data_IF_967820397773
#
_entry.id   IF_967820397773
#
_cell.length_a   1.000
_cell.length_b   1.000
_cell.length_c   1.000
_cell.angle_alpha   90.00
_cell.angle_beta   90.00
_cell.angle_gamma   90.00
#
_symmetry.space_group_name_H-M   'P 1'
#
loop_
_entity.id
_entity.type
_entity.pdbx_description
1 polymer ?
#
# COMPACT_ATOMS: atom_id res chain seq x y z
N UNK A 1 -29.42 -1.51 23.00
CA UNK A 1 -28.18 -1.98 22.16
C UNK A 1 -28.41 -2.11 21.04
N UNK A 2 -28.05 -1.30 20.19
CA UNK A 2 -28.13 -0.72 18.62
C UNK A 2 -28.12 -2.33 18.05
N UNK A 3 -28.72 -3.13 17.30
CA UNK A 3 -28.26 -4.03 16.61
C UNK A 3 -27.86 -3.51 15.35
N UNK A 4 -26.60 -3.60 15.02
CA UNK A 4 -25.54 -3.66 13.98
C UNK A 4 -26.10 -4.93 13.25
N UNK A 5 -27.36 -4.01 12.21
CA UNK A 5 -27.35 -4.50 11.02
C UNK A 5 -26.46 -4.66 9.87
N UNK A 6 -25.69 -5.64 10.18
CA UNK A 6 -24.46 -5.95 9.12
C UNK A 6 -25.15 -6.71 8.16
N UNK A 7 -25.39 -6.68 7.19
CA UNK A 7 -25.91 -7.53 5.99
C UNK A 7 -24.86 -8.69 5.66
N UNK A 8 -25.09 -10.07 6.44
CA UNK A 8 -24.04 -10.88 6.68
C UNK A 8 -23.68 -11.39 5.31
N UNK A 9 -24.13 -11.14 3.97
CA UNK A 9 -23.67 -11.53 2.58
C UNK A 9 -22.66 -10.25 2.13
N UNK A 10 -22.82 -9.08 2.75
CA UNK A 10 -21.51 -8.20 2.18
C UNK A 10 -20.08 -8.81 2.03
N UNK A 11 -19.32 -9.55 1.47
CA UNK A 11 -18.69 -9.72 1.23
C UNK A 11 -17.43 -8.44 1.25
N UNK A 12 -16.24 -8.40 2.28
CA UNK A 12 -15.51 -7.14 1.79
C UNK A 12 -15.21 -6.48 0.44
N UNK A 13 -15.51 -5.45 0.29
CA UNK A 13 -15.14 -4.67 -0.99
C UNK A 13 -13.67 -3.83 -1.06
N UNK A 14 -12.65 -3.77 -2.03
CA UNK A 14 -11.45 -3.36 -1.92
C UNK A 14 -11.89 -1.87 -1.66
N UNK A 15 -13.22 -1.02 -2.67
CA UNK A 15 -13.44 0.07 -2.53
C UNK A 15 -13.40 0.51 -0.97
N UNK A 16 -14.01 0.09 0.00
CA UNK A 16 -14.00 0.10 1.13
C UNK A 16 -12.64 0.33 2.13
N UNK A 17 -11.69 0.31 1.51
CA UNK A 17 -10.21 0.72 2.01
C UNK A 17 -9.18 1.67 1.09
N UNK A 18 -9.94 2.33 0.00
CA UNK A 18 -10.09 3.46 -0.17
C UNK A 18 -9.00 4.69 0.39
N UNK A 19 -9.38 4.91 1.37
CA UNK A 19 -8.65 6.04 2.03
C UNK A 19 -7.35 5.19 2.57
N UNK A 20 -7.32 4.27 3.03
CA UNK A 20 -5.75 3.58 3.32
C UNK A 20 -5.10 3.56 1.94
N UNK A 21 -5.60 3.02 1.18
CA UNK A 21 -4.33 2.79 -0.03
C UNK A 21 -4.13 4.48 -0.33
N UNK A 22 -4.64 5.71 -0.13
CA UNK A 22 -4.43 7.28 -0.30
C UNK A 22 -3.29 7.40 0.49
N UNK A 23 -3.71 6.96 1.83
CA UNK A 23 -2.67 6.88 2.96
C UNK A 23 -1.80 6.95 3.07
N UNK A 24 -1.42 5.38 2.39
CA UNK A 24 -0.14 4.61 2.38
C UNK A 24 0.75 4.73 1.14
N UNK A 25 -0.21 6.05 -0.09
CA UNK A 25 0.64 6.62 -0.73
C UNK A 25 1.14 7.90 -0.81
N UNK A 26 0.63 8.31 0.78
CA UNK A 26 1.08 9.81 1.04
C UNK A 26 2.63 9.34 1.71
N UNK A 27 2.56 8.22 2.55
CA UNK A 27 3.50 7.71 3.50
C UNK A 27 4.52 7.36 2.31
N UNK A 28 4.36 7.00 1.07
CA UNK A 28 5.47 6.23 0.37
C UNK A 28 5.76 8.05 -0.38
N UNK A 29 5.00 8.81 -0.31
CA UNK A 29 5.20 10.22 -1.00
C UNK A 29 6.33 10.70 0.25
N UNK A 30 5.96 10.83 1.23
CA UNK A 30 7.22 10.96 2.49
C UNK A 30 8.08 10.69 2.42
N UNK A 31 8.75 9.68 1.67
CA UNK A 31 9.98 9.22 0.96
C UNK A 31 10.20 10.26 0.31
N UNK A 32 9.67 10.94 -0.53
CA UNK A 32 9.88 12.21 -1.35
C UNK A 32 10.81 13.33 -0.68
N UNK A 33 10.51 13.74 0.39
CA UNK A 33 11.08 14.53 1.26
C UNK A 33 12.19 13.62 2.20
N UNK A 34 12.94 12.65 1.57
CA UNK A 34 14.26 12.24 1.67
C UNK A 34 15.19 12.80 0.75
N UNK A 35 14.44 13.06 -0.73
CA UNK A 35 15.25 14.28 -1.49
C UNK A 35 15.90 15.68 -0.77
N UNK A 36 14.49 16.19 -0.93
CA UNK A 36 14.45 17.99 -0.14
C UNK A 36 15.58 17.84 0.91
N UNK A 37 15.29 16.97 1.89
CA UNK A 37 16.52 17.19 2.95
C UNK A 37 17.71 16.09 2.78
N UNK A 38 17.70 16.09 1.38
CA UNK A 38 18.69 15.41 0.93
C UNK A 38 20.16 15.82 1.06
N UNK A 39 20.24 17.52 0.93
CA UNK A 39 21.05 18.19 1.06
C UNK A 39 21.76 18.24 2.30
N UNK A 40 21.15 17.51 3.44
CA UNK A 40 21.70 18.01 5.25
C UNK A 40 22.17 16.49 5.64
N UNK A 41 22.70 15.71 4.27
CA UNK A 41 22.75 14.24 4.91
C UNK A 41 24.06 14.23 5.92
N UNK A 42 23.18 13.81 7.06
CA UNK A 42 24.12 12.92 8.26
C UNK A 42 23.15 11.38 8.22
N UNK A 43 23.69 10.38 8.41
CA UNK A 43 22.74 9.20 8.16
C UNK A 43 21.59 8.92 9.05
N UNK A 44 22.40 9.14 10.57
CA UNK A 44 20.73 8.91 10.72
C UNK A 44 19.53 9.46 10.79
N UNK A 45 19.00 10.81 10.56
CA UNK A 45 18.02 11.79 10.50
C UNK A 45 17.73 11.16 8.57
N UNK A 46 17.81 9.83 7.93
CA UNK A 46 18.13 9.50 6.93
C UNK A 46 17.07 8.25 7.34
N UNK A 47 17.94 7.20 8.75
CA UNK A 47 17.09 5.76 8.72
C UNK A 47 15.94 6.21 9.39
N UNK A 48 15.86 7.43 10.36
CA UNK A 48 14.72 8.09 10.86
C UNK A 48 13.37 7.87 10.05
N UNK A 49 13.58 8.75 9.21
CA UNK A 49 12.70 9.18 8.43
C UNK A 49 12.15 7.72 7.33
N UNK A 50 13.14 7.10 6.84
CA UNK A 50 12.97 5.89 6.25
C UNK A 50 12.31 5.13 6.99
N UNK A 51 12.97 4.39 8.48
CA UNK A 51 11.82 3.57 9.53
C UNK A 51 11.00 4.40 9.80
N UNK A 52 10.82 5.41 10.00
CA UNK A 52 9.33 6.12 10.31
C UNK A 52 8.51 5.77 9.02
N UNK A 53 8.74 5.99 7.89
CA UNK A 53 7.49 5.76 7.02
C UNK A 53 7.39 4.53 6.72
N UNK A 54 8.41 3.33 6.84
CA UNK A 54 8.03 2.07 6.45
C UNK A 54 7.41 1.71 7.68
N UNK A 55 7.17 2.06 9.30
CA UNK A 55 6.64 1.87 10.20
C UNK A 55 4.96 2.15 9.95
N UNK A 56 5.14 3.90 9.35
CA UNK A 56 3.61 3.99 8.92
C UNK A 56 3.46 3.27 7.93
N UNK A 57 3.52 3.08 7.04
CA UNK A 57 2.59 2.62 5.76
C UNK A 57 2.74 1.13 5.92
N UNK A 58 3.75 0.22 7.03
CA UNK A 58 2.98 -1.28 7.78
C UNK A 58 1.81 -1.25 8.35
N UNK A 59 1.54 -0.69 9.28
CA UNK A 59 0.71 -0.17 9.92
C UNK A 59 -0.53 -0.16 9.50
N UNK A 60 -0.54 0.92 8.01
CA UNK A 60 -1.77 1.21 6.84
C UNK A 60 -1.83 -0.49 6.25
N UNK A 61 -1.39 -0.81 6.04
CA UNK A 61 -1.25 -2.63 5.08
C UNK A 61 -2.10 -3.08 6.01
N UNK A 62 -1.63 -3.31 7.41
CA UNK A 62 -2.24 -4.21 8.72
C UNK A 62 -3.36 -3.60 8.96
N UNK A 63 -3.96 -2.51 9.27
CA UNK A 63 -4.87 -1.99 9.15
C UNK A 63 -6.06 -1.89 7.64
N UNK A 64 -5.84 -2.17 6.53
CA UNK A 64 -6.45 -2.36 5.46
C UNK A 64 -6.78 -3.93 5.48
N UNK A 65 -5.71 -4.84 5.95
CA UNK A 65 -6.15 -6.07 5.79
C UNK A 65 -7.06 -6.73 7.22
N UNK A 66 -6.93 -5.58 8.14
CA UNK A 66 -8.37 -5.93 9.28
C UNK A 66 -9.40 -5.50 8.86
N UNK A 67 -9.77 -4.75 7.74
CA UNK A 67 -11.00 -3.87 7.24
C UNK A 67 -11.53 -5.06 5.67
N UNK A 68 -10.42 -5.98 5.39
CA UNK A 68 -10.68 -6.97 4.05
C UNK A 68 -10.24 -8.29 4.78
N UNK A 69 -10.83 -9.04 5.65
CA UNK A 69 -11.35 -9.94 6.50
C UNK A 69 -12.28 -10.87 5.29
N UNK A 70 -11.97 -12.13 5.29
CA UNK A 70 -12.19 -12.41 3.93
C UNK A 70 -12.33 -12.61 2.58
N UNK A 71 -11.22 -11.40 2.41
CA UNK A 71 -10.87 -11.03 1.02
C UNK A 71 -9.86 -12.09 0.67
N UNK A 72 -9.83 -12.23 -0.67
CA UNK A 72 -8.25 -12.65 -0.80
C UNK A 72 -7.23 -12.11 -0.78
N UNK A 73 -7.03 -10.91 -0.76
CA UNK A 73 -5.57 -9.51 -0.78
C UNK A 73 -5.32 -9.52 0.60
N UNK A 74 -6.06 -10.23 1.80
CA UNK A 74 -5.75 -9.86 3.38
C UNK A 74 -4.06 -10.53 3.31
N UNK A 75 -4.21 -12.00 3.06
CA UNK A 75 -3.09 -12.36 3.41
C UNK A 75 -1.95 -11.53 2.72
N UNK A 76 -1.52 -10.83 1.09
CA UNK A 76 -1.06 -10.36 0.84
C UNK A 76 -0.23 -9.15 1.87
N UNK A 77 -1.64 -8.31 2.12
CA UNK A 77 -1.22 -7.51 2.74
C UNK A 77 -1.07 -7.42 4.27
N UNK A 78 -1.17 -8.62 5.03
CA UNK A 78 -0.76 -9.12 6.18
C UNK A 78 0.72 -9.18 5.98
N UNK A 79 1.56 -10.29 4.79
CA UNK A 79 2.54 -10.22 4.66
C UNK A 79 3.78 -9.01 4.65
N UNK A 80 3.01 -7.44 3.42
CA UNK A 80 4.09 -7.01 3.34
C UNK A 80 3.89 -6.06 4.56
N UNK A 81 2.75 -6.18 5.28
CA UNK A 81 2.82 -5.36 5.96
C UNK A 81 3.68 -5.40 7.98
N UNK A 82 3.68 -7.37 7.47
CA UNK A 82 4.74 -7.93 8.46
C UNK A 82 6.13 -7.66 8.52
N UNK A 83 6.36 -8.02 6.96
CA UNK A 83 7.80 -7.90 6.76
C UNK A 83 7.86 -5.99 6.68
N UNK A 84 7.19 -5.19 6.37
CA UNK A 84 7.79 -3.99 6.55
C UNK A 84 8.03 -3.69 8.18
N UNK A 85 7.29 -3.99 8.81
CA UNK A 85 7.22 -3.86 10.78
C UNK A 85 8.55 -4.55 10.97
N UNK A 86 9.01 -5.51 10.46
CA UNK A 86 10.19 -6.25 10.65
C UNK A 86 11.32 -5.36 10.19
N UNK A 87 11.19 -4.86 9.01
CA UNK A 87 12.34 -4.19 8.51
C UNK A 87 12.40 -2.46 9.11
N UNK A 88 11.61 -1.84 9.14
CA UNK A 88 10.85 -0.95 9.67
C UNK A 88 11.98 -0.60 11.34
N UNK A 89 11.75 -1.63 12.01
CA UNK A 89 12.15 -2.06 13.58
C UNK A 89 13.82 -2.17 13.26
N UNK A 90 14.21 -3.19 12.88
CA UNK A 90 15.90 -3.78 12.43
C UNK A 90 16.28 -1.99 12.29
N UNK A 91 15.64 -1.04 11.16
CA UNK A 91 16.17 0.33 11.08
C UNK A 91 16.57 1.01 11.91
N UNK A 92 15.19 1.08 12.87
CA UNK A 92 14.73 1.95 14.21
C UNK A 92 16.17 1.60 14.84
N UNK A 93 16.11 -0.21 15.35
CA UNK A 93 16.88 -0.64 16.46
C UNK A 93 18.80 -0.27 16.37
N UNK A 94 18.89 -0.79 14.63
CA UNK A 94 20.32 -0.50 14.00
C UNK A 94 20.70 1.42 14.03
N UNK A 95 19.77 2.21 14.39
CA UNK A 95 19.93 3.54 14.15
C UNK A 95 20.33 3.98 15.15
N UNK A 96 19.58 2.98 16.58
CA UNK A 96 20.23 3.76 18.25
C UNK A 96 21.63 3.08 18.48
N UNK A 97 21.98 1.69 18.12
CA UNK A 97 22.98 1.01 18.45
C UNK A 97 24.24 0.44 17.78
N UNK A 98 24.00 1.17 16.02
CA UNK A 98 25.13 0.92 15.28
C UNK A 98 25.86 2.15 14.46
N UNK A 99 26.78 2.16 14.34
CA UNK A 99 27.92 2.61 13.38
C UNK A 99 27.04 3.62 12.05
N UNK A 100 27.15 4.83 11.78
CA UNK A 100 26.62 5.10 10.70
C UNK A 100 26.56 4.40 9.60
N UNK A 101 27.88 4.05 8.90
CA UNK A 101 28.10 3.08 7.96
C UNK A 101 27.27 1.79 7.70
N UNK A 102 27.54 1.56 9.17
CA UNK A 102 26.47 -0.25 9.33
C UNK A 102 25.45 0.11 8.90
N UNK A 103 24.63 1.75 9.30
CA UNK A 103 23.12 1.89 9.56
C UNK A 103 23.10 1.98 7.89
N UNK A 104 23.61 2.63 7.04
CA UNK A 104 23.72 3.14 5.27
C UNK A 104 23.55 1.69 4.74
N UNK A 105 24.68 0.61 5.11
CA UNK A 105 24.59 -0.64 3.90
C UNK A 105 23.16 -1.04 4.65
N UNK A 106 22.75 -1.11 5.77
CA UNK A 106 21.54 -2.19 6.21
C UNK A 106 20.20 -1.39 5.73
N UNK A 107 20.78 -0.18 5.78
CA UNK A 107 19.17 0.80 5.12
C UNK A 107 19.19 0.50 3.77
N UNK A 108 20.74 0.37 3.37
CA UNK A 108 19.98 -0.24 1.36
C UNK A 108 19.36 -1.38 1.15
N UNK A 109 19.90 -2.43 2.01
CA UNK A 109 19.98 -3.87 1.87
C UNK A 109 18.24 -3.88 2.04
N UNK A 110 17.52 -3.44 3.46
CA UNK A 110 16.14 -3.42 4.15
C UNK A 110 15.51 -2.80 3.19
N UNK A 111 15.82 -1.76 2.47
CA UNK A 111 15.08 -1.21 1.50
C UNK A 111 15.06 -1.75 0.28
N UNK A 112 15.54 -2.46 -0.17
CA UNK A 112 16.34 -3.29 -1.17
C UNK A 112 15.13 -4.45 -1.10
N UNK A 113 15.68 -5.49 0.05
CA UNK A 113 14.41 -6.25 0.22
C UNK A 113 12.98 -5.78 0.16
N UNK A 114 12.63 -4.78 0.76
CA UNK A 114 11.24 -4.59 1.40
C UNK A 114 10.76 -4.18 -0.13
N UNK A 115 11.12 -3.10 -1.30
CA UNK A 115 10.67 -3.21 -2.36
C UNK A 115 10.60 -4.57 -3.60
N UNK A 116 11.64 -5.81 -2.73
CA UNK A 116 11.09 -6.87 -3.66
C UNK A 116 10.32 -7.12 -3.11
N UNK A 117 9.83 -7.37 -1.97
CA UNK A 117 8.79 -7.92 -0.94
C UNK A 117 7.56 -7.35 -1.70
N UNK A 118 7.54 -6.33 -1.82
CA UNK A 118 6.42 -5.37 -2.41
C UNK A 118 6.31 -5.98 -4.05
N UNK A 119 7.02 -5.93 -4.66
CA UNK A 119 6.88 -6.18 -6.53
C UNK A 119 7.05 -7.57 -6.62
N UNK A 120 6.72 -8.84 -5.20
CA UNK A 120 6.78 -10.01 -5.92
C UNK A 120 4.97 -10.20 -5.32
N UNK A 121 5.23 -9.01 -4.16
CA UNK A 121 3.34 -9.19 -3.87
C UNK A 121 2.04 -8.24 -5.06
N UNK A 122 2.76 -7.31 -5.74
CA UNK A 122 2.30 -6.93 -6.67
C UNK A 122 1.90 -7.98 -7.88
N UNK A 123 3.15 -8.66 -8.49
CA UNK A 123 3.07 -9.52 -9.34
C UNK A 123 2.11 -10.82 -8.24
N UNK A 124 2.63 -11.27 -7.63
CA UNK A 124 1.40 -12.61 -7.22
C UNK A 124 0.15 -11.96 -7.04
N UNK A 125 -0.25 -10.64 -7.13
CA UNK A 125 -1.71 -10.29 -7.27
C UNK A 125 -2.32 -10.21 -8.95
N UNK A 126 -1.18 -9.78 -9.38
CA UNK A 126 -1.46 -9.81 -11.11
C UNK A 126 -1.52 -11.43 -11.40
N UNK A 127 -0.94 -12.26 -11.12
CA UNK A 127 -1.09 -13.84 -11.42
C UNK A 127 -2.34 -14.37 -11.39
N UNK A 128 -2.51 -13.91 -9.66
CA UNK A 128 -3.72 -14.69 -9.08
C UNK A 128 -5.16 -14.11 -9.49
N UNK A 129 -5.13 -13.01 -10.25
CA UNK A 129 -6.79 -12.39 -10.62
C UNK A 129 -7.15 -13.39 -12.19
N UNK A 130 -7.58 -14.36 -11.87
CA UNK A 130 -7.80 -15.16 -12.70
C UNK A 130 -9.39 -14.90 -12.80
N UNK A 131 -10.06 -13.45 -12.25
CA UNK A 131 -11.30 -14.08 -12.83
C UNK A 131 -12.39 -12.28 -12.69
N UNK A 132 -11.54 -11.27 -12.49
CA UNK A 132 -11.87 -10.06 -12.26
C UNK A 132 -11.17 -9.15 -13.86
N UNK A 133 -12.06 -7.99 -14.08
CA UNK A 133 -12.18 -7.04 -15.17
C UNK A 133 -10.78 -6.44 -14.48
N UNK A 134 -9.68 -6.29 -14.14
CA UNK A 134 -8.54 -5.42 -14.13
C UNK A 134 -7.57 -6.08 -14.67
N UNK A 135 -7.17 -5.47 -16.02
CA UNK A 135 -6.17 -5.81 -16.73
C UNK A 135 -5.21 -6.50 -16.20
N UNK A 136 -4.90 -7.83 -16.60
CA UNK A 136 -3.72 -8.54 -15.40
C UNK A 136 -2.38 -7.84 -15.56
N UNK A 137 -2.12 -6.99 -16.84
CA UNK A 137 -0.88 -6.46 -17.28
C UNK A 137 -0.47 -5.41 -16.42
N UNK A 138 -1.40 -4.92 -15.53
CA UNK A 138 -0.82 -3.76 -14.71
C UNK A 138 -0.77 -4.47 -13.51
N UNK A 139 -0.86 -5.02 -12.48
CA UNK A 139 -0.28 -5.35 -11.50
C UNK A 139 0.82 -6.33 -11.72
N UNK A 140 0.86 -7.40 -12.53
CA UNK A 140 1.74 -7.91 -13.18
C UNK A 140 3.14 -6.88 -13.76
N UNK A 141 2.89 -5.71 -14.39
CA UNK A 141 3.79 -4.99 -14.54
C UNK A 141 4.52 -4.19 -13.80
N UNK A 142 3.54 -3.58 -12.49
CA UNK A 142 4.06 -2.75 -11.51
C UNK A 142 4.79 -3.69 -10.57
N UNK A 143 4.25 -5.11 -10.17
CA UNK A 143 5.18 -6.21 -9.50
C UNK A 143 6.52 -5.96 -10.19
N UNK A 144 6.73 -6.54 -11.73
CA UNK A 144 8.12 -6.44 -12.16
C UNK A 144 9.18 -5.35 -11.87
N UNK A 145 8.48 -4.19 -12.10
CA UNK A 145 9.10 -3.01 -11.94
C UNK A 145 9.37 -2.62 -10.89
N UNK A 146 8.61 -3.11 -9.46
CA UNK A 146 9.03 -3.02 -8.41
C UNK A 146 9.74 -3.93 -8.17
N UNK A 147 10.21 -5.24 -8.20
CA UNK A 147 11.37 -6.13 -8.62
C UNK A 147 12.58 -5.80 -9.25
N UNK A 148 12.18 -5.54 -10.18
CA UNK A 148 13.20 -4.94 -10.95
C UNK A 148 14.08 -3.45 -9.81
N UNK A 149 13.05 -2.82 -9.52
CA UNK A 149 14.03 -1.46 -8.58
C UNK A 149 14.88 -1.88 -7.45
N UNK A 150 14.07 -3.61 -6.59
CA UNK A 150 14.82 -3.74 -5.73
C UNK A 150 15.97 -4.43 -5.50
N UNK A 151 16.31 -5.15 -6.77
CA UNK A 151 17.08 -5.90 -7.23
C UNK A 151 18.09 -4.67 -7.46
N UNK A 152 17.55 -3.56 -8.36
CA UNK A 152 18.82 -2.68 -8.82
C UNK A 152 18.93 -1.66 -7.86
N UNK A 153 18.70 -1.87 -6.74
CA UNK A 153 19.14 -0.77 -5.41
C UNK A 153 19.49 -1.75 -4.92
N UNK A 154 19.83 -3.24 -4.57
CA UNK A 154 20.59 -4.25 -3.95
C UNK A 154 22.19 -4.28 -4.95
N UNK A 155 21.99 -4.07 -6.38
CA UNK A 155 23.24 -4.76 -7.23
C UNK A 155 23.90 -3.59 -7.55
N UNK A 156 23.55 -1.88 -7.41
CA UNK A 156 23.94 -0.98 -7.25
C UNK A 156 24.53 0.07 -6.88
N UNK A 157 24.41 -0.51 -5.42
CA UNK A 157 24.38 0.50 -4.13
C UNK A 157 25.98 0.58 -4.12
N UNK A 158 26.36 1.56 -3.95
CA UNK A 158 27.87 2.12 -3.69
C UNK A 158 27.57 2.73 -2.40
N UNK A 159 28.00 2.58 -1.32
CA UNK A 159 28.27 3.34 -0.21
C UNK A 159 28.82 4.50 -0.51
N UNK A 160 29.83 4.87 -1.19
CA UNK A 160 30.22 5.93 -1.94
C UNK A 160 29.83 7.04 -2.30
N UNK A 161 28.52 6.50 -2.97
CA UNK A 161 27.62 7.57 -3.52
C UNK A 161 25.97 7.29 -3.34
N UNK A 162 25.82 8.06 -2.21
CA UNK A 162 24.95 7.33 -1.60
C UNK A 162 23.39 8.04 -2.18
N UNK A 163 23.70 9.33 -2.87
CA UNK A 163 23.26 10.46 -3.79
C UNK A 163 22.10 9.27 -5.24
N UNK A 164 22.49 7.96 -5.94
CA UNK A 164 21.79 7.52 -6.42
C UNK A 164 21.04 6.98 -5.88
N UNK A 165 21.31 6.05 -4.78
CA UNK A 165 20.55 5.68 -4.02
C UNK A 165 18.75 6.49 -3.27
N UNK A 166 19.21 7.65 -3.10
CA UNK A 166 18.17 8.54 -2.63
C UNK A 166 17.32 9.05 -4.12
N UNK A 167 18.07 9.33 -4.66
CA UNK A 167 17.20 9.33 -6.00
C UNK A 167 16.28 8.43 -6.67
N UNK A 168 17.07 7.52 -6.86
CA UNK A 168 16.07 6.19 -7.00
C UNK A 168 14.82 5.73 -6.13
N UNK A 169 14.69 5.70 -4.85
CA UNK A 169 14.32 5.78 -3.59
C UNK A 169 12.87 6.94 -3.74
N UNK A 170 13.34 7.74 -4.81
CA UNK A 170 12.34 9.00 -4.31
C UNK A 170 11.48 9.08 -6.17
N UNK A 171 12.03 8.48 -7.04
CA UNK A 171 11.41 8.08 -8.07
C UNK A 171 10.56 6.94 -7.91
N UNK A 172 10.97 6.11 -7.33
CA UNK A 172 10.10 5.14 -7.00
C UNK A 172 8.89 5.56 -5.68
N UNK A 173 9.32 6.15 -4.97
CA UNK A 173 7.91 7.28 -3.97
C UNK A 173 7.00 8.20 -4.76
N UNK A 174 8.03 8.72 -5.91
CA UNK A 174 6.68 9.62 -6.84
C UNK A 174 5.98 8.59 -7.79
N UNK A 175 6.72 7.53 -8.63
CA UNK A 175 5.45 6.51 -9.43
C UNK A 175 4.73 5.85 -8.12
N UNK A 176 5.14 5.74 -7.18
CA UNK A 176 3.88 4.78 -6.37
C UNK A 176 2.85 5.62 -5.72
N UNK A 177 3.12 6.97 -5.02
CA UNK A 177 1.90 8.17 -5.38
C UNK A 177 1.48 8.44 -6.25
N UNK A 178 1.48 8.55 -7.37
CA UNK A 178 0.55 8.40 -8.25
C UNK A 178 -0.45 7.34 -8.64
N UNK A 179 0.18 6.36 -8.67
CA UNK A 179 -0.39 5.41 -8.50
C UNK A 179 -0.95 4.91 -8.10
N UNK A 180 -1.07 4.95 -6.29
CA UNK A 180 -2.22 5.27 -5.40
C UNK A 180 -3.16 6.25 -5.32
N UNK A 181 -2.71 7.30 -5.67
CA UNK A 181 -4.02 8.64 -5.87
C UNK A 181 -4.73 8.01 -7.38
N UNK A 182 -4.21 7.27 -8.73
CA UNK A 182 -5.48 6.99 -9.28
C UNK A 182 -6.46 5.91 -8.95
N UNK A 183 -5.70 4.59 -8.23
CA UNK A 183 -5.89 3.95 -7.10
C UNK A 183 -7.13 4.36 -6.33
N UNK A 184 -7.08 5.11 -5.68
CA UNK A 184 -7.97 5.60 -4.50
C UNK A 184 -9.15 6.61 -5.34
N UNK A 185 -8.87 7.15 -6.10
CA UNK A 185 -9.76 7.73 -6.88
C UNK A 185 -10.65 7.00 -7.26
N UNK A 186 -10.25 5.78 -8.30
CA UNK A 186 -10.87 5.11 -8.86
C UNK A 186 -11.75 4.39 -8.00
N UNK A 187 -11.52 3.60 -6.90
CA UNK A 187 -11.53 3.22 -5.91
C UNK A 187 -13.31 3.70 -5.51
N UNK A 188 -12.79 5.27 -4.63
CA UNK A 188 -13.36 6.30 -4.76
C UNK A 188 -15.21 5.90 -5.87
N UNK A 189 -14.51 6.39 -6.72
CA UNK A 189 -16.16 6.25 -7.93
C UNK A 189 -16.76 5.36 -7.87
N UNK A 190 -15.88 4.08 -7.86
CA UNK A 190 -16.41 2.40 -7.66
C UNK A 190 -17.21 2.42 -6.22
N UNK A 191 -17.23 2.87 -5.21
CA UNK A 191 -18.42 3.05 -4.11
C UNK A 191 -19.25 3.95 -4.36
N UNK A 192 -19.17 4.62 -4.94
CA UNK A 192 -19.96 5.73 -5.63
C UNK A 192 -21.37 5.35 -6.09
N UNK A 193 -20.73 4.54 -7.28
CA UNK A 193 -21.63 3.68 -8.16
C UNK A 193 -22.25 2.81 -7.40
N UNK A 194 -21.56 1.95 -6.60
CA UNK A 194 -22.36 0.55 -5.70
C UNK A 194 -23.36 1.47 -4.54
N UNK A 195 -22.74 2.54 -4.12
CA UNK A 195 -23.61 2.87 -3.09
C UNK A 195 -25.09 3.70 -3.88
N UNK A 196 -25.08 3.72 -5.03
CA UNK A 196 -26.48 4.25 -5.79
C UNK A 196 -26.89 3.29 -6.18
N UNK A 197 -26.61 2.17 -6.82
CA UNK A 197 -26.92 0.85 -6.84
C UNK A 197 -28.08 0.13 -5.80
N UNK A 198 -27.29 0.10 -5.03
CA UNK A 198 -27.97 0.09 -3.83
C UNK A 198 -29.53 0.82 -3.32
N UNK A 199 -28.97 2.17 -3.21
CA UNK A 199 -30.24 3.42 -2.65
C UNK A 199 -31.09 2.84 -3.75
N UNK A 200 -30.99 2.86 -5.29
CA UNK A 200 -31.99 2.05 -5.80
C UNK A 200 -32.61 1.03 -6.27
N UNK A 201 -32.37 0.05 -5.63
CA UNK A 201 -32.69 -1.57 -5.34
C UNK A 201 -33.36 -1.25 -4.07
N UNK A 202 -33.07 -0.43 -3.18
CA UNK A 202 -33.90 -0.06 -2.17
C UNK A 202 -35.34 0.66 -1.99
N UNK A 203 -35.16 1.55 -3.18
CA UNK A 203 -36.06 2.12 -3.14
C UNK A 203 -37.40 1.52 -4.44
N UNK A 204 -36.97 1.01 -5.22
CA UNK A 204 -37.42 -0.01 -6.18
C UNK A 204 -38.17 -0.89 -4.99
N UNK A 205 -37.71 -1.55 -4.16
CA UNK A 205 -38.25 -2.50 -3.35
C UNK A 205 -39.13 -1.94 -2.71
N UNK A 206 -39.06 -0.58 -1.91
CA UNK A 206 -40.32 -0.17 -1.22
C UNK A 206 -41.09 0.72 -2.04
N UNK A 207 -41.02 0.97 -3.57
CA UNK A 207 -42.22 1.12 -4.37
C UNK A 207 -42.85 -0.26 -4.74
N UNK A 208 -42.37 -1.45 -4.92
CA UNK A 208 -42.85 -2.31 -5.16
C UNK A 208 -43.85 -3.04 -3.90
N UNK A 209 -43.44 -2.52 -2.71
CA UNK A 209 -43.58 -3.02 -1.66
C UNK A 209 -44.96 -2.42 -1.01
N UNK A 210 -44.83 -0.80 -1.18
CA UNK A 210 -46.24 -0.08 -1.12
C UNK A 210 -47.06 -0.29 -2.09
N UNK A 211 -46.74 -0.73 -3.26
CA UNK A 211 -48.07 -0.83 -4.42
C UNK A 211 -48.63 -2.24 -3.72
N UNK A 212 -47.77 -3.62 -3.28
CA UNK A 212 -48.44 -4.63 -2.98
C UNK A 212 -49.52 -4.50 -1.65
N UNK A 213 -48.78 -3.40 -0.87
CA UNK A 213 -49.94 -3.35 0.29
C UNK A 213 -51.01 -2.00 0.06
N UNK A 214 -51.36 -1.20 -1.39
CA UNK A 214 -52.47 -0.82 -1.30
C UNK A 214 -53.15 -1.46 -2.83
N UNK A 215 -52.89 -2.71 -3.37
CA UNK A 215 -53.50 -3.37 -4.06
C UNK A 215 -54.82 -4.37 -3.44
N UNK A 216 -54.13 -4.53 -2.00
CA UNK A 216 -54.93 -5.41 -0.94
C UNK A 216 -56.17 -4.13 -0.40
#
# INVERSE_FOLDING_TARGET
>A
MANDHRDPDASPKLSDVWSFVLLRGLFEGALLTAVFFGALYRVGPLALLIGSTLLGGSLVELAMAHRLRGHPFRSILIFTGVTGLMIAGLILYNYQFAEAQVTLNLLVVMMGLWVAARGFAALWLGLSIVTGGFDRAVPVGAGLVGLSAGFAALMFFSPEEPAWFVRLLSLYGLGSLVVHLLLARRMRRDRRRLERERSQRQQGQQETRAETSRGA
#
